data_IF_254207463854
#
_entry.id   IF_254207463854
#
_cell.length_a   1.000
_cell.length_b   1.000
_cell.length_c   1.000
_cell.angle_alpha   90.00
_cell.angle_beta   90.00
_cell.angle_gamma   90.00
#
_symmetry.space_group_name_H-M   'P 1'
#
loop_
_entity.id
_entity.type
_entity.pdbx_description
1 polymer ?
#
# COMPACT_ATOMS: atom_id res chain seq x y z
N UNK A 1 -5.46 -18.51 -19.71
CA UNK A 1 -5.44 -16.97 -19.54
C UNK A 1 -4.95 -16.31 -21.12
N UNK A 2 -5.85 -15.20 -21.21
CA UNK A 2 -5.59 -14.57 -23.23
C UNK A 2 -5.60 -13.25 -22.65
N UNK A 3 -4.39 -12.44 -22.87
CA UNK A 3 -3.99 -11.27 -22.99
C UNK A 3 -2.33 -10.99 -23.02
N UNK A 4 -2.12 -10.11 -23.79
CA UNK A 4 -0.65 -9.75 -24.17
C UNK A 4 0.41 -9.86 -22.68
N UNK A 5 1.22 -10.88 -22.47
CA UNK A 5 1.82 -11.49 -21.43
C UNK A 5 2.76 -10.11 -20.36
N UNK A 6 2.53 -8.89 -20.85
CA UNK A 6 2.69 -7.89 -20.73
C UNK A 6 1.59 -7.18 -19.64
N UNK A 7 2.15 -6.46 -18.51
CA UNK A 7 1.17 -5.11 -17.78
C UNK A 7 1.75 -4.08 -18.11
N UNK A 8 1.37 -2.73 -18.24
CA UNK A 8 1.42 -1.56 -17.97
C UNK A 8 1.92 -1.46 -16.39
N UNK A 9 3.15 -1.12 -16.41
CA UNK A 9 3.81 -0.69 -15.27
C UNK A 9 3.78 1.10 -14.57
N UNK A 10 3.13 1.70 -13.74
CA UNK A 10 3.01 3.08 -13.59
C UNK A 10 4.00 3.23 -12.04
N UNK A 11 5.36 3.88 -11.94
CA UNK A 11 5.98 3.81 -11.00
C UNK A 11 5.73 5.14 -11.38
N UNK A 12 5.29 5.50 -9.65
CA UNK A 12 5.30 6.96 -8.52
C UNK A 12 5.84 6.89 -7.93
N UNK A 13 6.98 8.14 -7.77
CA UNK A 13 7.61 8.15 -6.44
C UNK A 13 7.44 9.19 -5.42
N UNK A 14 7.16 8.34 -4.18
CA UNK A 14 6.68 8.78 -3.29
C UNK A 14 7.50 10.16 -2.98
N UNK A 15 6.39 11.05 -2.07
CA UNK A 15 7.41 12.72 -1.50
C UNK A 15 6.90 12.50 -0.39
N UNK A 16 6.39 11.29 0.32
CA UNK A 16 5.61 11.44 1.71
C UNK A 16 4.60 11.91 2.59
N UNK A 17 4.38 12.87 1.91
CA UNK A 17 3.35 13.79 2.86
C UNK A 17 1.96 13.17 2.01
N UNK A 18 1.68 11.84 2.13
CA UNK A 18 0.23 11.67 1.99
C UNK A 18 -0.23 11.18 0.15
N UNK A 19 0.63 10.74 -0.37
CA UNK A 19 0.73 10.29 -1.73
C UNK A 19 -0.79 9.69 -1.94
N UNK A 20 -1.55 9.51 -3.09
CA UNK A 20 -2.43 8.85 -2.68
C UNK A 20 -2.50 7.60 -3.96
N UNK A 21 -3.27 6.36 -3.78
CA UNK A 21 -3.57 5.56 -4.61
C UNK A 21 -5.08 5.03 -4.61
N UNK A 22 -5.94 5.24 -5.94
CA UNK A 22 -6.97 4.83 -6.06
C UNK A 22 -7.11 3.04 -5.76
N UNK A 23 -7.44 2.60 -4.74
CA UNK A 23 -7.76 1.00 -4.42
C UNK A 23 -9.28 0.36 -4.76
N UNK A 24 -9.17 -0.70 -5.87
CA UNK A 24 -10.35 -1.24 -5.90
C UNK A 24 -10.48 -2.74 -5.45
N UNK A 25 -11.36 -2.45 -4.34
CA UNK A 25 -11.79 -3.59 -3.79
C UNK A 25 -11.85 -4.64 -4.78
N UNK A 26 -11.54 -6.07 -3.97
CA UNK A 26 -11.31 -7.26 -4.77
C UNK A 26 -10.93 -7.94 -6.04
N UNK A 27 -10.03 -6.65 -6.82
CA UNK A 27 -9.49 -6.12 -7.87
C UNK A 27 -8.25 -7.22 -7.68
N UNK A 28 -7.80 -7.71 -6.40
CA UNK A 28 -6.28 -8.66 -6.01
C UNK A 28 -5.26 -7.80 -6.41
N UNK A 29 -4.87 -6.21 -6.65
CA UNK A 29 -4.23 -5.10 -6.71
C UNK A 29 -2.95 -5.48 -5.81
N UNK A 30 -1.59 -5.33 -6.55
CA UNK A 30 -0.81 -5.37 -5.88
C UNK A 30 -0.17 -4.10 -5.81
N UNK A 31 0.69 -3.74 -4.42
CA UNK A 31 1.34 -2.96 -4.35
C UNK A 31 2.47 -2.72 -4.17
N UNK A 32 3.96 -2.67 -5.08
CA UNK A 32 5.35 -2.81 -4.60
C UNK A 32 5.72 -1.37 -4.78
N UNK A 33 6.57 -1.46 -3.42
CA UNK A 33 7.28 -0.67 -2.83
C UNK A 33 8.78 -1.18 -2.80
N UNK A 34 9.46 0.22 -3.55
CA UNK A 34 10.90 0.05 -4.07
C UNK A 34 11.80 0.88 -3.25
N UNK A 35 13.00 0.38 -2.28
CA UNK A 35 13.46 1.56 -1.56
C UNK A 35 14.83 2.08 -2.65
N UNK A 36 15.17 2.72 -3.39
CA UNK A 36 16.02 2.82 -4.03
C UNK A 36 17.62 3.64 -3.19
N UNK A 37 16.67 4.23 -1.96
CA UNK A 37 17.65 5.12 -0.99
C UNK A 37 18.74 4.36 -0.59
N UNK A 38 19.56 5.75 -0.09
CA UNK A 38 20.70 4.55 0.93
C UNK A 38 20.36 4.12 2.52
N UNK A 39 18.52 4.46 2.89
CA UNK A 39 18.56 4.32 4.26
C UNK A 39 17.17 3.68 4.18
N UNK A 40 16.97 2.78 5.36
CA UNK A 40 15.83 2.07 5.55
C UNK A 40 14.61 2.86 5.49
N UNK A 41 13.89 2.81 4.62
CA UNK A 41 11.93 3.86 5.16
C UNK A 41 11.03 2.43 5.81
N UNK A 42 10.38 3.17 6.21
CA UNK A 42 9.05 2.71 7.02
C UNK A 42 7.57 3.44 6.79
N UNK A 43 7.71 2.87 5.52
CA UNK A 43 6.14 4.04 4.91
C UNK A 43 4.52 2.94 5.73
N UNK A 44 3.83 4.08 5.93
CA UNK A 44 2.36 3.38 6.88
C UNK A 44 1.61 3.54 5.37
N UNK A 45 0.88 2.39 5.08
CA UNK A 45 -1.01 2.76 4.19
C UNK A 45 -1.68 2.81 5.02
N UNK A 46 -2.63 4.20 4.41
CA UNK A 46 -3.66 4.12 5.43
C UNK A 46 -5.28 4.25 4.19
N UNK A 47 -5.85 4.23 4.75
CA UNK A 47 -6.96 3.82 3.86
C UNK A 47 -7.85 5.57 4.37
N UNK A 48 -8.55 6.50 3.49
CA UNK A 48 -9.21 7.24 3.73
C UNK A 48 -10.45 7.00 4.73
N UNK A 49 -10.64 7.15 5.80
CA UNK A 49 -11.35 7.00 6.71
C UNK A 49 -11.61 5.32 7.27
N UNK A 50 -10.72 4.87 7.38
CA UNK A 50 -10.26 3.46 8.24
C UNK A 50 -10.25 3.80 9.69
N UNK A 51 -11.16 4.37 10.02
CA UNK A 51 -11.69 4.87 11.59
C UNK A 51 -11.90 3.39 12.49
N UNK A 52 -12.37 1.83 12.14
CA UNK A 52 -12.14 1.08 12.70
C UNK A 52 -13.07 -0.16 12.06
N UNK A 53 -12.53 -1.21 12.49
CA UNK A 53 -13.08 -2.11 11.54
C UNK A 53 -13.49 -3.26 12.79
N UNK A 54 -15.22 -3.61 12.78
CA UNK A 54 -15.98 -4.84 13.72
C UNK A 54 -15.52 -5.95 12.97
N UNK A 55 -14.71 -7.04 13.82
CA UNK A 55 -14.61 -8.36 13.52
C UNK A 55 -15.87 -8.83 14.98
N UNK A 56 -16.27 -10.19 14.24
CA UNK A 56 -17.29 -10.52 14.82
C UNK A 56 -16.09 -11.51 15.98
N UNK A 57 -15.94 -11.81 17.00
CA UNK A 57 -15.60 -12.49 18.09
C UNK A 57 -14.55 -11.63 18.67
N UNK A 58 -14.17 -10.50 18.39
CA UNK A 58 -13.07 -9.41 18.50
C UNK A 58 -13.06 -7.77 19.01
N UNK A 59 -14.29 -7.30 18.62
CA UNK A 59 -14.65 -6.41 18.65
C UNK A 59 -14.34 -5.48 17.89
N UNK A 60 -14.06 -3.90 18.08
CA UNK A 60 -14.38 -3.20 17.21
C UNK A 60 -12.66 -2.61 17.83
N UNK A 61 -11.80 -2.89 16.40
CA UNK A 61 -10.56 -2.55 16.04
C UNK A 61 -10.41 -1.70 15.55
N UNK A 62 -9.35 -0.55 16.41
CA UNK A 62 -9.09 0.35 15.57
C UNK A 62 -7.86 0.31 14.88
N UNK A 63 -8.47 0.77 13.78
CA UNK A 63 -6.80 0.96 12.35
C UNK A 63 -6.93 2.32 11.75
N UNK A 64 -6.94 3.24 12.38
CA UNK A 64 -6.90 4.92 12.01
C UNK A 64 -4.98 5.28 12.20
N UNK A 65 -4.71 4.38 12.55
CA UNK A 65 -3.11 4.22 12.73
C UNK A 65 -2.38 3.60 11.33
N UNK A 66 -3.42 3.22 10.33
CA UNK A 66 -2.78 2.56 9.15
C UNK A 66 -2.27 1.41 9.19
N UNK A 67 -1.69 0.78 8.49
CA UNK A 67 -0.62 -0.68 7.94
C UNK A 67 0.67 -0.05 7.84
N UNK A 68 1.48 -0.25 8.66
CA UNK A 68 2.69 -0.18 8.97
C UNK A 68 3.73 -1.37 7.76
N UNK A 69 4.22 -1.08 7.07
CA UNK A 69 5.07 -2.00 6.10
C UNK A 69 6.14 -2.50 6.60
N UNK A 70 6.52 -2.17 8.03
CA UNK A 70 8.39 -2.22 8.45
C UNK A 70 9.00 -1.78 7.39
N UNK A 71 10.68 -1.42 7.81
CA UNK A 71 11.62 -0.86 7.39
C UNK A 71 11.75 -1.37 5.88
N UNK A 72 11.51 -0.93 4.82
CA UNK A 72 12.57 -1.39 3.87
C UNK A 72 13.84 -0.89 3.62
N UNK A 73 14.56 -2.14 3.61
CA UNK A 73 15.94 -1.87 3.98
C UNK A 73 16.60 -0.98 2.52
N UNK A 74 18.08 -0.49 2.11
CA UNK A 74 18.06 0.34 0.98
C UNK A 74 18.62 -0.70 -0.02
N UNK A 75 18.05 -0.41 -1.50
CA UNK A 75 17.85 -1.25 -2.30
C UNK A 75 16.43 -2.59 -2.62
N UNK A 76 16.23 -2.41 -1.16
CA UNK A 76 15.24 -3.46 -0.94
C UNK A 76 13.94 -3.13 -1.80
N UNK A 77 13.04 -4.91 -1.71
CA UNK A 77 11.18 -4.45 -2.66
C UNK A 77 10.75 -5.05 -1.86
N UNK A 78 9.33 -4.28 -1.71
CA UNK A 78 8.32 -5.35 -0.76
C UNK A 78 7.24 -4.90 -1.89
N UNK A 79 6.54 -6.08 -1.96
CA UNK A 79 5.36 -6.85 -2.17
C UNK A 79 4.11 -6.63 -1.73
N UNK A 80 3.14 -6.08 -1.59
CA UNK A 80 1.31 -6.17 -0.75
C UNK A 80 0.91 -5.86 -1.68
N UNK A 81 -0.01 -7.57 -1.38
CA UNK A 81 -1.05 -7.66 -1.80
C UNK A 81 -2.09 -6.62 -1.19
N UNK A 82 -2.97 -5.84 -1.44
CA UNK A 82 -3.63 -4.93 -0.88
C UNK A 82 -5.23 -5.91 -0.35
N UNK A 83 -5.65 -6.98 -1.48
CA UNK A 83 -6.75 -7.63 -0.74
C UNK A 83 -5.84 -8.74 1.01
N UNK A 84 -4.86 -8.37 0.78
CA UNK A 84 -4.48 -8.82 2.45
C UNK A 84 -4.75 -8.18 3.55
N UNK A 85 -4.67 -6.82 3.39
CA UNK A 85 -5.21 -5.39 4.29
C UNK A 85 -6.51 -4.92 3.89
N UNK A 86 -6.83 -5.50 3.17
CA UNK A 86 -8.34 -4.83 2.52
C UNK A 86 -9.02 -4.33 3.91
N UNK A 87 -9.24 -4.90 5.34
CA UNK A 87 -9.45 -3.96 6.24
C UNK A 87 -8.94 -2.33 6.73
N UNK A 88 -7.81 -2.36 6.48
CA UNK A 88 -6.63 -0.82 6.11
C UNK A 88 -6.99 -0.17 4.99
N UNK A 89 -7.95 -0.83 4.26
CA UNK A 89 -7.96 0.50 2.64
C UNK A 89 -9.44 0.36 2.56
N UNK A 90 -9.56 1.38 3.05
CA UNK A 90 -11.17 2.28 2.23
C UNK A 90 -11.11 2.95 1.25
N UNK A 91 -11.55 3.00 0.20
CA UNK A 91 -11.86 4.05 -0.75
C UNK A 91 -10.09 4.04 -1.40
N UNK A 92 -9.40 5.94 -1.36
CA UNK A 92 -8.68 5.53 -1.78
C UNK A 92 -7.06 5.56 -0.47
N UNK A 93 -6.26 4.86 -1.26
CA UNK A 93 -4.92 4.61 0.04
C UNK A 93 -3.90 6.00 -0.04
N UNK A 94 -3.94 6.21 1.08
CA UNK A 94 -2.15 7.16 1.51
C UNK A 94 -1.58 6.39 2.17
N UNK A 95 0.04 6.64 1.42
CA UNK A 95 0.86 6.40 1.38
C UNK A 95 1.32 7.21 2.37
N UNK A 96 2.23 7.26 3.20
CA UNK A 96 2.77 8.21 4.33
C UNK A 96 4.33 8.17 5.02
N UNK A 97 5.16 8.69 5.14
CA UNK A 97 6.67 8.31 5.67
C UNK A 97 7.55 7.79 4.55
N UNK A 98 7.04 7.30 3.55
CA UNK A 98 8.07 6.81 2.22
C UNK A 98 8.63 7.93 1.38
N UNK A 99 9.10 8.97 1.86
CA UNK A 99 9.83 9.95 0.86
C UNK A 99 11.12 9.09 0.44
N UNK A 100 10.85 9.55 -1.07
CA UNK A 100 11.89 8.70 -2.13
C UNK A 100 11.85 7.18 -2.34
N UNK A 101 10.67 6.41 -1.83
CA UNK A 101 9.83 4.95 -2.42
C UNK A 101 9.77 5.49 -3.86
N UNK A 102 9.80 4.08 -4.44
CA UNK A 102 8.86 4.15 -5.63
C UNK A 102 8.03 3.25 -5.59
N UNK A 103 6.79 3.84 -5.73
CA UNK A 103 5.54 3.12 -5.36
C UNK A 103 4.93 2.44 -6.74
N UNK A 104 4.96 1.61 -7.07
CA UNK A 104 4.22 0.79 -8.49
C UNK A 104 2.58 -0.19 -7.68
N UNK A 105 1.64 0.23 -8.66
CA UNK A 105 0.53 -0.39 -8.18
C UNK A 105 0.21 -0.75 -9.44
N UNK A 106 -0.30 -2.36 -9.25
CA UNK A 106 -0.32 -3.60 -10.48
C UNK A 106 -1.76 -4.31 -10.48
N UNK A 107 -2.12 -3.30 -11.38
CA UNK A 107 -4.32 -3.63 -11.29
C UNK A 107 -4.33 -4.76 -12.01
N UNK A 108 -5.43 -5.72 -11.56
CA UNK A 108 -5.56 -7.20 -12.07
C UNK A 108 -6.19 -6.93 -13.68
#
# INVERSE_FOLDING_TARGET
MSGPGQRLVSETTLTGTGDTFTYVQNSRQVLILRNPTAGAISPVIDGDGADSVTRDGVGTIDISGGYAVDAIAAGAVRAIPLDTISAYLQGDIAITGGTGLVAILLNR
#
